data_IF_154217448528
#
_entry.id   IF_154217448528
#
_cell.length_a   1.000
_cell.length_b   1.000
_cell.length_c   1.000
_cell.angle_alpha   90.00
_cell.angle_beta   90.00
_cell.angle_gamma   90.00
#
_symmetry.space_group_name_H-M   'P 1'
#
loop_
_entity.id
_entity.type
_entity.pdbx_description
1 polymer ?
#
# COMPACT_ATOMS: atom_id res chain seq x y z
N UNK A 1 -29.36 -4.31 -29.38
CA UNK A 1 -28.30 -4.50 -30.15
C UNK A 1 -27.69 -4.47 -29.00
N UNK A 2 -27.07 -5.98 -27.97
CA UNK A 2 -26.09 -5.93 -27.61
C UNK A 2 -24.45 -5.66 -27.72
N UNK A 3 -24.11 -3.85 -27.64
CA UNK A 3 -23.20 -3.34 -28.13
C UNK A 3 -22.10 -4.61 -27.24
N UNK A 4 -21.57 -5.22 -27.49
CA UNK A 4 -20.16 -5.79 -27.39
C UNK A 4 -19.27 -5.15 -27.79
N UNK A 5 -18.18 -4.18 -26.48
CA UNK A 5 -17.15 -3.45 -27.07
C UNK A 5 -16.52 -4.95 -26.85
N UNK A 6 -15.52 -5.10 -28.26
CA UNK A 6 -14.34 -6.04 -28.49
C UNK A 6 -13.36 -5.51 -27.32
N UNK A 7 -13.25 -5.90 -25.77
CA UNK A 7 -12.13 -5.53 -24.96
C UNK A 7 -11.00 -6.49 -25.58
N UNK A 8 -10.04 -5.99 -26.54
CA UNK A 8 -9.02 -6.90 -27.16
C UNK A 8 -7.96 -6.85 -25.90
N UNK A 9 -7.53 -7.34 -25.12
CA UNK A 9 -6.52 -7.16 -24.27
C UNK A 9 -5.21 -7.91 -24.97
N UNK A 10 -4.36 -6.33 -25.06
CA UNK A 10 -2.98 -6.23 -25.84
C UNK A 10 -2.17 -6.86 -24.90
N UNK A 11 -1.68 -7.97 -25.26
CA UNK A 11 -0.48 -8.67 -24.32
C UNK A 11 0.70 -7.89 -24.22
N UNK A 12 1.08 -7.19 -23.38
CA UNK A 12 2.33 -6.68 -23.63
C UNK A 12 3.22 -6.90 -21.88
N UNK A 13 4.36 -7.08 -22.37
CA UNK A 13 5.17 -7.76 -21.25
C UNK A 13 4.78 -6.60 -19.97
N UNK A 14 4.64 -5.26 -19.94
CA UNK A 14 4.53 -4.50 -18.69
C UNK A 14 3.33 -4.73 -18.17
N UNK A 15 2.46 -5.48 -18.97
CA UNK A 15 1.25 -5.96 -18.37
C UNK A 15 0.70 -6.59 -18.28
N UNK A 16 1.95 -7.72 -18.20
CA UNK A 16 1.86 -9.61 -17.91
C UNK A 16 2.86 -9.07 -16.23
N UNK A 17 3.80 -8.59 -16.50
CA UNK A 17 4.51 -8.44 -15.29
C UNK A 17 3.58 -7.48 -14.21
N UNK A 18 3.29 -6.30 -14.51
CA UNK A 18 2.05 -6.20 -13.46
C UNK A 18 0.96 -7.08 -12.40
N UNK A 19 0.41 -8.02 -13.82
CA UNK A 19 -0.59 -8.91 -13.48
C UNK A 19 0.18 -10.00 -12.44
N UNK A 20 1.54 -10.22 -12.90
CA UNK A 20 2.11 -11.60 -12.42
C UNK A 20 2.88 -11.01 -10.94
N UNK A 21 2.83 -9.67 -10.79
CA UNK A 21 3.33 -8.73 -9.50
C UNK A 21 1.97 -8.68 -8.38
N UNK A 22 0.75 -7.89 -8.70
CA UNK A 22 -0.27 -8.15 -8.06
C UNK A 22 -0.63 -9.76 -7.67
N UNK A 23 -0.63 -10.57 -8.51
CA UNK A 23 -1.00 -11.94 -7.96
C UNK A 23 -0.01 -12.27 -7.22
N UNK A 24 1.24 -12.69 -7.22
CA UNK A 24 2.18 -13.55 -6.50
C UNK A 24 2.99 -12.34 -5.25
N UNK A 25 3.38 -11.09 -5.73
CA UNK A 25 3.65 -10.43 -4.47
C UNK A 25 2.57 -9.83 -3.56
N UNK A 26 1.76 -8.69 -3.91
CA UNK A 26 0.57 -8.48 -3.32
C UNK A 26 -0.35 -9.21 -2.98
N UNK A 27 -0.79 -10.47 -3.29
CA UNK A 27 -1.24 -11.38 -3.21
C UNK A 27 -1.39 -12.39 -2.10
N UNK A 28 -0.31 -13.46 -2.62
CA UNK A 28 0.50 -14.61 -2.50
C UNK A 28 0.98 -14.12 -1.13
N UNK A 29 1.86 -13.66 -1.61
CA UNK A 29 3.66 -13.28 -0.84
C UNK A 29 3.43 -12.03 0.52
N UNK A 30 1.93 -11.00 0.33
CA UNK A 30 1.44 -10.92 2.03
C UNK A 30 0.61 -11.79 2.79
N UNK A 31 -0.36 -13.09 2.18
CA UNK A 31 -0.72 -13.75 3.11
C UNK A 31 -0.10 -14.79 3.66
N UNK A 32 0.91 -14.98 2.74
CA UNK A 32 2.13 -16.22 3.47
C UNK A 32 2.74 -15.32 4.81
N UNK A 33 3.12 -14.30 4.30
CA UNK A 33 3.67 -13.27 4.97
C UNK A 33 2.68 -12.97 6.58
N UNK A 34 1.44 -13.27 6.58
CA UNK A 34 0.51 -12.74 7.17
C UNK A 34 0.72 -14.03 8.28
N UNK A 35 0.48 -14.98 7.21
CA UNK A 35 0.16 -16.56 7.98
C UNK A 35 1.75 -17.30 9.08
N UNK A 36 2.96 -16.45 8.50
CA UNK A 36 4.25 -16.83 8.96
C UNK A 36 4.34 -15.79 10.48
N UNK A 37 3.56 -14.37 10.07
CA UNK A 37 4.12 -13.91 11.70
C UNK A 37 3.03 -14.09 12.58
N UNK A 38 1.78 -14.71 11.97
CA UNK A 38 0.59 -15.51 12.87
C UNK A 38 1.29 -16.65 13.74
N UNK A 39 2.24 -17.45 13.16
CA UNK A 39 3.13 -18.54 13.64
C UNK A 39 3.69 -18.14 14.63
N UNK A 40 4.26 -16.80 14.60
CA UNK A 40 5.52 -16.19 15.76
C UNK A 40 4.90 -15.41 16.63
N UNK A 41 3.24 -15.51 16.27
CA UNK A 41 2.99 -14.82 17.56
C UNK A 41 3.13 -13.28 17.74
N UNK A 42 3.71 -12.41 16.69
CA UNK A 42 4.35 -11.22 16.68
C UNK A 42 3.59 -10.63 15.88
N UNK A 43 2.14 -11.17 15.27
CA UNK A 43 1.21 -10.41 14.34
C UNK A 43 1.02 -8.80 14.86
N UNK A 44 1.39 -8.26 16.36
CA UNK A 44 1.40 -6.80 17.00
C UNK A 44 2.51 -6.09 15.93
N UNK A 45 3.73 -6.51 15.70
CA UNK A 45 4.65 -5.94 15.04
C UNK A 45 4.83 -5.37 13.63
N UNK A 46 4.10 -6.19 13.11
CA UNK A 46 3.87 -6.35 11.27
C UNK A 46 2.38 -5.19 11.07
N UNK A 47 1.38 -4.89 11.89
CA UNK A 47 0.69 -4.13 11.61
C UNK A 47 0.78 -2.73 11.77
N UNK A 48 2.32 -2.71 12.53
CA UNK A 48 2.74 -1.27 12.42
C UNK A 48 3.18 -0.66 11.10
N UNK A 49 3.41 -1.71 9.88
CA UNK A 49 4.04 -1.75 8.71
C UNK A 49 2.86 -0.93 7.98
N UNK A 50 2.05 -1.68 8.06
CA UNK A 50 0.41 -1.60 7.31
C UNK A 50 0.54 0.20 7.78
N UNK A 51 0.32 0.62 8.82
CA UNK A 51 -0.04 1.78 8.49
C UNK A 51 1.55 3.24 8.23
N UNK A 52 2.42 2.34 7.85
CA UNK A 52 3.60 2.92 6.85
C UNK A 52 3.54 2.60 5.53
N UNK A 53 2.18 2.54 5.28
CA UNK A 53 1.93 1.85 3.92
C UNK A 53 1.22 3.03 2.91
N UNK A 54 0.42 4.16 3.45
CA UNK A 54 0.00 5.26 3.24
C UNK A 54 1.17 6.56 2.69
N UNK A 55 1.52 6.79 3.58
CA UNK A 55 3.14 7.58 3.32
C UNK A 55 3.99 7.41 2.25
N UNK A 56 4.71 6.04 2.26
CA UNK A 56 5.42 4.97 1.67
C UNK A 56 4.95 5.00 0.09
N UNK A 57 3.57 4.31 -0.33
CA UNK A 57 3.17 5.01 -1.62
C UNK A 57 3.03 6.30 -1.85
N UNK A 58 3.27 7.07 -1.11
CA UNK A 58 3.01 8.84 -2.12
C UNK A 58 3.95 9.50 -2.22
N UNK A 59 5.37 8.53 -1.51
CA UNK A 59 6.50 9.04 -1.76
C UNK A 59 6.89 8.39 -3.07
N UNK A 60 6.51 6.49 -3.31
CA UNK A 60 6.55 5.98 -4.13
C UNK A 60 5.57 6.87 -5.72
N UNK A 61 5.30 7.32 -5.62
CA UNK A 61 3.57 7.51 -6.48
C UNK A 61 4.72 9.16 -6.91
N UNK A 62 5.42 10.09 -6.25
CA UNK A 62 6.06 11.27 -6.72
C UNK A 62 7.71 11.16 -7.23
N UNK A 63 7.91 9.30 -6.77
CA UNK A 63 9.20 9.27 -7.03
C UNK A 63 9.16 8.55 -8.28
N UNK A 64 8.31 7.67 -8.95
CA UNK A 64 8.40 6.67 -9.79
C UNK A 64 7.48 6.93 -10.90
N UNK A 65 6.47 7.59 -10.74
CA UNK A 65 5.55 7.95 -11.46
C UNK A 65 5.30 9.71 -11.91
N UNK A 66 6.29 10.12 -11.21
CA UNK A 66 6.59 11.72 -11.54
C UNK A 66 5.12 12.33 -11.88
N UNK A 67 4.97 12.12 -10.92
CA UNK A 67 3.08 12.55 -10.98
C UNK A 67 3.52 14.24 -10.40
N UNK A 68 3.64 15.52 -11.00
CA UNK A 68 3.37 16.65 -10.22
C UNK A 68 2.01 16.80 -9.67
N UNK A 69 2.36 16.79 -8.11
CA UNK A 69 1.51 17.07 -6.91
C UNK A 69 0.88 18.41 -7.60
N UNK A 70 -0.08 18.41 -7.15
CA UNK A 70 -0.83 20.12 -7.62
C UNK A 70 -0.87 20.45 -6.43
N UNK A 71 -1.37 21.71 -6.08
CA UNK A 71 -1.81 22.19 -4.26
C UNK A 71 -2.20 21.55 -3.76
N UNK A 72 -3.71 21.01 -4.77
CA UNK A 72 -4.46 19.86 -4.21
C UNK A 72 -3.88 18.16 -3.17
N UNK A 73 -3.25 17.93 -4.32
CA UNK A 73 -2.91 16.47 -4.23
C UNK A 73 -1.67 16.78 -3.12
N UNK A 74 -1.37 18.02 -2.69
CA UNK A 74 -0.28 18.41 -1.60
C UNK A 74 -0.60 18.37 -0.29
N UNK A 75 -1.74 18.94 -0.64
CA UNK A 75 -2.90 18.91 1.00
C UNK A 75 -3.53 18.10 1.16
N UNK A 76 -3.68 16.92 -0.14
CA UNK A 76 -4.37 15.32 0.72
C UNK A 76 -3.48 14.36 1.20
N UNK A 77 -2.29 14.35 0.24
CA UNK A 77 -0.76 13.69 1.12
C UNK A 77 -0.27 14.14 2.49
N UNK A 78 -0.56 15.55 2.84
CA UNK A 78 0.15 16.01 4.17
C UNK A 78 -1.17 15.94 5.32
N UNK A 79 -2.49 15.28 4.69
CA UNK A 79 -3.59 15.59 5.84
C UNK A 79 -3.58 13.48 6.16
N UNK A 80 -3.18 12.85 4.49
CA UNK A 80 -2.89 11.97 5.64
C UNK A 80 -1.68 11.47 6.37
N UNK A 81 -0.44 11.96 5.84
CA UNK A 81 0.90 12.11 7.01
C UNK A 81 -0.04 12.19 8.15
N UNK A 82 -0.33 13.40 8.07
CA UNK A 82 -0.99 13.88 9.64
C UNK A 82 -2.21 12.88 10.35
N UNK A 83 -2.92 12.44 9.61
CA UNK A 83 -3.46 11.31 10.31
C UNK A 83 -2.85 9.98 10.49
N UNK A 84 -2.05 9.71 9.99
CA UNK A 84 -1.17 8.25 9.81
C UNK A 84 -0.03 8.52 11.30
N UNK A 85 0.58 9.83 11.00
CA UNK A 85 1.06 9.78 12.38
C UNK A 85 0.49 10.20 13.67
N UNK A 86 -0.94 10.89 13.76
CA UNK A 86 -1.35 11.08 14.81
C UNK A 86 -1.97 9.14 15.50
N UNK A 87 -1.90 8.06 14.62
CA UNK A 87 -2.18 6.60 14.87
C UNK A 87 -1.35 5.96 15.51
N UNK A 88 0.11 6.15 14.97
CA UNK A 88 1.22 6.12 15.32
C UNK A 88 1.92 6.29 16.51
N UNK A 89 1.81 8.08 16.59
CA UNK A 89 2.21 8.64 17.77
C UNK A 89 1.08 7.85 19.05
N UNK A 90 0.12 7.44 19.17
CA UNK A 90 -0.95 6.97 19.86
C UNK A 90 -0.76 5.90 20.30
N UNK A 91 0.20 5.17 19.59
CA UNK A 91 0.41 3.68 19.60
C UNK A 91 1.98 3.48 20.48
N UNK A 92 2.85 4.47 20.27
CA UNK A 92 4.03 5.07 20.68
C UNK A 92 3.83 5.58 22.30
N UNK A 93 3.18 6.06 22.70
CA UNK A 93 2.62 6.45 24.32
C UNK A 93 2.12 5.34 24.85
N UNK A 94 0.98 4.30 24.45
CA UNK A 94 0.34 3.35 25.39
C UNK A 94 1.55 1.81 25.40
N UNK A 95 2.81 1.98 24.75
CA UNK A 95 3.89 0.91 24.96
C UNK A 95 4.42 1.16 26.15
N UNK A 96 5.13 2.51 26.52
CA UNK A 96 5.65 3.28 27.87
C UNK A 96 4.66 2.74 29.19
N UNK A 97 3.93 2.97 29.17
CA UNK A 97 2.77 2.38 30.63
C UNK A 97 3.01 1.14 31.30
N UNK A 98 4.26 0.22 30.61
CA UNK A 98 4.04 -1.68 31.20
C UNK A 98 5.50 -1.41 31.48
#
# INVERSE_FOLDING_TARGET
ALTTEKTSVTWDPHFVFSLVWLIVVLSVGAILLLFYLLRDGSAASVSSYYYLVPPVTAIEAYFLFGEKVSLYGFVGTFITVIGVWLVVAKRASGAQSL
#
